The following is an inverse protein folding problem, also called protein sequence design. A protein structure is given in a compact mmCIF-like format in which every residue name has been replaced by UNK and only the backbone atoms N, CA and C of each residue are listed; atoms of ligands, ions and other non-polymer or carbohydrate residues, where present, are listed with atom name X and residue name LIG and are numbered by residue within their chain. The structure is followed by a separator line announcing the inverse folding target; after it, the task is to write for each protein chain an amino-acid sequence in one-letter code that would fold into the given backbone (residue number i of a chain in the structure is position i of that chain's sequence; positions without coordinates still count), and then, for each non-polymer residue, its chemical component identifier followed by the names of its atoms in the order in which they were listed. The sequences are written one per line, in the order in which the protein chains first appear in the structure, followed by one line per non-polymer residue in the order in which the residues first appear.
data_IF_348105587446
#
_entry.id   IF_348105587446
#
_cell.length_a   1.000
_cell.length_b   1.000
_cell.length_c   1.000
_cell.angle_alpha   90.00
_cell.angle_beta   90.00
_cell.angle_gamma   90.00
#
_symmetry.space_group_name_H-M   'P 1'
#
loop_
_entity.id
_entity.type
_entity.pdbx_description
1 polymer ?
#
# COMPACT_ATOMS: atom_id res chain seq x y z
N UNK A 1 -1.53 -16.91 -3.64
CA UNK A 1 -2.09 -15.85 -3.42
C UNK A 1 -2.09 -15.11 -2.45
N UNK A 2 -2.53 -15.98 -1.43
CA UNK A 2 -2.52 -15.72 0.33
C UNK A 2 -1.22 -15.11 0.69
N UNK A 3 0.18 -16.01 1.14
CA UNK A 3 1.03 -16.25 0.89
C UNK A 3 1.81 -14.58 0.48
N UNK A 4 1.73 -14.09 -1.24
CA UNK A 4 2.06 -13.57 -1.40
C UNK A 4 1.44 -12.48 -1.27
N UNK A 5 0.07 -12.03 -1.20
CA UNK A 5 -0.43 -11.05 -0.05
C UNK A 5 0.32 -10.75 1.26
N UNK A 6 0.31 -11.87 2.03
CA UNK A 6 1.13 -11.74 3.41
C UNK A 6 2.37 -11.01 3.33
N UNK A 7 3.06 -11.67 2.08
CA UNK A 7 4.87 -11.06 2.33
C UNK A 7 4.03 -10.06 2.03
N UNK A 8 3.68 -9.25 1.38
CA UNK A 8 4.07 -7.46 1.03
C UNK A 8 3.30 -7.23 2.56
N UNK A 9 2.22 -7.55 3.34
CA UNK A 9 2.00 -6.74 4.41
C UNK A 9 3.24 -7.00 5.22
N UNK A 10 3.73 -7.79 5.24
CA UNK A 10 5.05 -7.85 6.05
C UNK A 10 6.54 -7.35 5.62
N UNK A 11 6.31 -7.02 4.27
CA UNK A 11 7.72 -6.05 3.64
C UNK A 11 7.16 -4.51 3.90
N UNK A 12 5.42 -4.43 4.02
CA UNK A 12 5.04 -2.97 4.80
C UNK A 12 5.97 -2.51 5.78
N UNK A 13 5.73 -3.19 7.10
CA UNK A 13 6.40 -2.76 8.50
C UNK A 13 8.16 -3.14 7.97
N UNK A 14 8.65 -4.20 7.41
CA UNK A 14 10.05 -4.88 7.37
C UNK A 14 10.83 -3.40 7.41
N UNK A 15 10.37 -2.55 5.57
CA UNK A 15 10.94 -1.50 5.55
C UNK A 15 11.26 -0.28 6.11
N UNK A 16 10.44 -0.27 7.37
CA UNK A 16 10.46 0.57 7.97
C UNK A 16 11.24 0.51 9.02
N UNK A 17 11.70 -0.75 9.60
CA UNK A 17 12.81 -1.65 10.09
C UNK A 17 14.33 -1.51 9.57
N UNK A 18 14.27 -1.82 7.88
CA UNK A 18 15.72 -2.43 7.75
C UNK A 18 16.06 -1.04 6.66
N UNK A 19 15.01 0.24 6.53
CA UNK A 19 15.42 1.38 5.61
C UNK A 19 14.89 2.51 6.31
N UNK A 20 14.02 2.31 7.19
CA UNK A 20 13.90 3.60 8.57
C UNK A 20 14.54 3.17 9.11
N UNK A 21 14.72 4.20 10.14
CA UNK A 21 15.55 3.64 11.52
C UNK A 21 14.61 3.23 12.48
N UNK A 22 13.26 2.46 12.17
CA UNK A 22 12.45 2.17 13.07
C UNK A 22 10.96 2.79 12.72
N UNK A 23 10.08 3.09 13.52
CA UNK A 23 8.79 3.52 13.18
C UNK A 23 8.90 5.31 13.52
N UNK A 24 8.22 5.88 12.35
CA UNK A 24 9.20 7.53 12.50
C UNK A 24 8.11 8.06 13.67
N UNK A 25 8.82 9.18 14.66
CA UNK A 25 8.12 9.10 15.59
C UNK A 25 8.42 10.66 16.26
N UNK A 26 7.34 11.55 17.13
CA UNK A 26 8.05 13.05 16.95
C UNK A 26 6.54 13.81 16.32
N UNK A 27 7.04 15.18 16.17
CA UNK A 27 5.78 15.88 15.64
C UNK A 27 6.33 17.02 14.47
N UNK A 28 5.19 16.64 13.40
CA UNK A 28 6.09 17.35 12.25
C UNK A 28 6.32 18.86 12.15
N UNK A 29 7.20 19.45 11.68
CA UNK A 29 8.06 20.72 12.07
C UNK A 29 6.29 21.42 11.17
N UNK A 30 6.50 23.22 11.63
CA UNK A 30 5.27 24.02 11.65
C UNK A 30 5.02 24.29 10.38
N UNK A 31 5.80 24.35 9.24
CA UNK A 31 5.58 24.20 7.57
C UNK A 31 4.82 23.19 7.37
N UNK A 32 3.47 23.40 6.50
CA UNK A 32 3.22 22.36 6.27
C UNK A 32 3.95 21.29 5.31
N UNK A 33 3.52 20.28 5.03
CA UNK A 33 4.14 19.17 3.71
C UNK A 33 3.39 19.99 2.60
N UNK A 34 4.84 19.84 1.65
CA UNK A 34 4.30 20.17 0.17
C UNK A 34 2.80 19.54 -0.65
N UNK A 35 1.93 20.10 -1.01
CA UNK A 35 0.70 19.46 -1.38
C UNK A 35 0.52 17.78 -2.24
N UNK A 36 2.18 18.17 -3.25
CA UNK A 36 1.71 17.37 -4.63
C UNK A 36 2.51 16.43 -3.67
N UNK A 37 3.05 16.33 -2.58
CA UNK A 37 3.94 15.06 -1.93
C UNK A 37 2.54 13.92 -1.16
N UNK A 38 1.48 14.86 -1.07
CA UNK A 38 0.09 13.81 -0.92
C UNK A 38 -0.66 13.35 -1.96
N UNK A 39 -0.55 14.35 -3.20
CA UNK A 39 -0.86 13.56 -4.42
C UNK A 39 -0.24 12.28 -4.79
N UNK A 40 1.29 12.66 -4.73
CA UNK A 40 1.78 11.07 -5.16
C UNK A 40 1.98 9.98 -4.05
N UNK A 41 1.16 10.39 -2.83
CA UNK A 41 0.98 8.83 -2.12
C UNK A 41 -0.36 8.32 -1.98
N UNK A 42 -1.26 9.72 -2.31
CA UNK A 42 -2.57 8.87 -2.29
C UNK A 42 -2.73 8.69 -3.83
N UNK A 43 -2.41 9.20 -5.01
CA UNK A 43 -2.98 8.46 -5.99
C UNK A 43 -2.75 7.01 -6.45
N UNK A 44 -1.66 6.29 -6.05
CA UNK A 44 -1.56 5.50 -6.17
C UNK A 44 -2.14 3.97 -5.50
N UNK A 45 -2.78 4.64 -4.38
CA UNK A 45 -3.74 4.15 -3.35
C UNK A 45 -5.14 4.06 -3.95
N UNK A 46 -5.55 5.33 -4.46
CA UNK A 46 -6.89 4.87 -5.20
C UNK A 46 -6.72 3.94 -6.54
N UNK A 47 -5.53 4.40 -7.06
CA UNK A 47 -5.34 3.29 -8.32
C UNK A 47 -5.97 2.02 -8.25
N UNK A 48 -4.99 1.78 -6.88
CA UNK A 48 -5.22 -0.08 -6.09
C UNK A 48 -6.50 -0.09 -5.83
N UNK A 49 -6.90 0.33 -5.12
CA UNK A 49 -8.67 0.79 -4.80
C UNK A 49 -9.20 0.19 -6.37
N UNK A 50 -9.21 1.15 -7.15
CA UNK A 50 -9.82 0.91 -8.73
C UNK A 50 -9.34 -0.49 -8.84
N UNK A 51 -8.67 -1.29 -9.26
CA UNK A 51 -7.84 -2.30 -9.50
C UNK A 51 -8.59 -3.30 -9.12
N UNK A 52 -8.83 -3.39 -7.52
CA UNK A 52 -10.14 -3.79 -6.59
C UNK A 52 -11.03 -4.28 -7.00
N UNK A 53 -11.76 -3.26 -7.13
CA UNK A 53 -13.05 -2.96 -7.10
C UNK A 53 -13.94 -3.13 -7.74
N UNK A 54 -12.86 -2.79 -9.16
CA UNK A 54 -13.88 -2.42 -11.03
C UNK A 54 -13.04 -3.18 -11.73
N UNK A 55 -12.06 -3.90 -11.53
CA UNK A 55 -10.24 -5.01 -12.16
C UNK A 55 -11.12 -6.20 -12.15
N UNK A 56 -10.76 -6.59 -10.79
CA UNK A 56 -10.63 -8.12 -10.06
C UNK A 56 -11.87 -8.96 -10.36
N UNK A 57 -13.33 -8.01 -10.15
CA UNK A 57 -14.39 -8.95 -10.35
C UNK A 57 -14.65 -9.17 -11.61
N UNK A 58 -13.92 -8.45 -12.64
CA UNK A 58 -14.67 -8.73 -14.15
C UNK A 58 -13.56 -9.75 -14.88
N UNK A 59 -12.47 -10.23 -14.06
CA UNK A 59 -11.24 -11.40 -14.47
C UNK A 59 -12.41 -13.04 -13.83
N UNK A 60 -12.37 -13.71 -14.92
CA UNK A 60 -12.60 -14.96 -14.56
C UNK A 60 -11.21 -16.20 -14.59
N UNK A 61 -10.03 -15.70 -15.29
CA UNK A 61 -9.02 -16.74 -15.10
C UNK A 61 -7.92 -16.33 -14.22
N UNK A 62 -7.69 -17.23 -13.03
CA UNK A 62 -7.39 -16.87 -11.76
C UNK A 62 -5.41 -16.35 -11.84
N UNK A 63 -4.83 -16.85 -13.32
CA UNK A 63 -3.88 -16.02 -13.69
C UNK A 63 -3.93 -14.79 -13.78
N UNK A 64 -4.48 -14.13 -14.56
CA UNK A 64 -4.97 -12.72 -14.66
C UNK A 64 -5.43 -11.86 -13.35
N UNK A 65 -6.05 -12.95 -12.48
CA UNK A 65 -6.13 -12.47 -11.13
C UNK A 65 -5.27 -12.17 -10.27
N UNK A 66 -3.80 -13.08 -10.37
CA UNK A 66 -2.75 -13.08 -9.67
C UNK A 66 -1.97 -11.95 -10.34
N UNK A 67 -1.77 -11.54 -11.95
CA UNK A 67 -1.44 -10.62 -12.27
C UNK A 67 -2.03 -9.48 -12.07
N UNK A 68 -3.16 -9.26 -11.96
CA UNK A 68 -4.08 -8.08 -11.26
C UNK A 68 -4.17 -7.47 -9.48
N UNK A 69 -3.76 -9.20 -8.43
CA UNK A 69 -3.08 -8.65 -7.64
C UNK A 69 -1.74 -8.10 -7.04
N UNK A 70 -1.02 -8.66 -7.73
CA UNK A 70 0.51 -7.83 -7.61
C UNK A 70 0.74 -6.64 -8.19
N UNK A 71 -0.01 -6.49 -8.98
CA UNK A 71 0.14 -5.14 -10.07
C UNK A 71 -1.04 -4.05 -8.41
N UNK A 72 -2.08 -4.44 -8.17
CA UNK A 72 -2.59 -3.80 -6.93
C UNK A 72 -1.36 -3.71 -5.38
N UNK A 73 -0.82 -4.54 -4.96
CA UNK A 73 0.19 -4.65 -4.28
C UNK A 73 1.32 -3.70 -4.61
N UNK A 74 1.81 -3.61 -5.20
CA UNK A 74 2.66 -2.61 -5.92
C UNK A 74 2.72 -1.34 -5.80
N UNK A 75 1.20 -0.95 -6.66
CA UNK A 75 0.64 0.45 -6.17
C UNK A 75 0.51 0.66 -4.50
N UNK A 76 0.11 -0.16 -3.96
CA UNK A 76 -0.27 -0.34 -2.52
C UNK A 76 1.22 0.58 -1.20
N UNK A 77 2.47 -0.80 -1.88
CA UNK A 77 3.50 0.02 -1.56
C UNK A 77 4.26 1.16 -2.07
N UNK A 78 4.23 1.32 -3.06
CA UNK A 78 4.24 2.89 -3.91
C UNK A 78 4.49 4.01 -2.71
N UNK A 79 3.42 4.72 -2.04
CA UNK A 79 3.60 5.47 -1.08
C UNK A 79 4.84 5.28 0.23
N UNK A 80 4.35 3.77 0.63
CA UNK A 80 5.99 3.69 2.31
C UNK A 80 7.06 3.94 1.29
N UNK A 81 7.73 3.51 -0.30
CA UNK A 81 8.72 4.08 -0.46
C UNK A 81 8.94 5.68 -1.04
N UNK A 82 7.79 6.61 -1.22
CA UNK A 82 7.33 8.20 -1.04
C UNK A 82 7.81 8.87 0.21
N UNK A 83 7.12 7.90 1.33
CA UNK A 83 6.98 8.34 2.96
C UNK A 83 8.42 8.61 3.01
N UNK A 84 9.19 7.03 2.84
CA UNK A 84 10.31 6.50 3.49
C UNK A 84 11.52 7.67 2.85
N UNK A 85 11.46 7.94 1.20
CA UNK A 85 12.72 8.49 0.62
C UNK A 85 12.07 9.88 0.37
N UNK A 86 11.06 10.41 0.34
CA UNK A 86 10.59 11.98 -0.26
C UNK A 86 10.47 12.78 0.94
N UNK A 87 9.11 12.28 1.67
CA UNK A 87 8.81 12.70 2.75
C UNK A 87 9.82 13.39 3.94
N UNK A 88 10.62 11.94 4.47
CA UNK A 88 11.71 12.20 5.19
C UNK A 88 11.38 12.59 6.78
N UNK A 89 12.55 12.60 7.73
CA UNK A 89 12.22 12.96 9.46
C UNK A 89 11.55 14.15 9.23
N UNK A 90 11.43 15.05 8.94
CA UNK A 90 10.73 16.18 8.72
C UNK A 90 9.08 16.67 8.92
N UNK A 91 8.45 15.12 8.79
CA UNK A 91 7.43 15.10 9.04
C UNK A 91 7.08 13.50 9.47
N UNK A 92 7.16 12.78 10.22
CA UNK A 92 7.03 11.83 10.76
C UNK A 92 5.62 11.30 11.26
N UNK A 93 4.50 12.17 11.78
CA UNK A 93 3.52 12.06 11.54
C UNK A 93 2.64 12.27 9.90
N UNK A 94 3.04 12.54 9.55
CA UNK A 94 2.58 12.51 7.89
C UNK A 94 2.73 11.40 7.63
N UNK A 95 4.14 10.95 7.69
CA UNK A 95 4.54 9.25 7.65
C UNK A 95 3.29 8.43 8.33
N UNK A 96 3.39 8.47 9.18
CA UNK A 96 2.34 7.42 10.01
C UNK A 96 1.26 7.27 9.13
N UNK A 97 0.52 8.58 8.99
CA UNK A 97 -0.66 8.51 8.11
C UNK A 97 -0.43 7.85 6.61
N UNK A 98 0.44 7.96 6.01
CA UNK A 98 0.54 7.46 4.44
C UNK A 98 1.28 5.59 4.95
N UNK A 99 1.83 5.65 5.61
CA UNK A 99 1.66 4.21 5.76
C UNK A 99 0.11 3.46 6.62
N UNK A 100 -0.15 3.67 7.33
CA UNK A 100 -1.41 3.44 7.40
C UNK A 100 -2.27 3.50 6.58
N UNK A 101 -2.28 4.69 5.54
CA UNK A 101 -3.56 4.11 4.16
C UNK A 101 -2.56 3.20 3.67
N UNK A 102 -1.21 3.39 3.24
CA UNK A 102 -1.13 1.97 2.78
C UNK A 102 -1.20 0.27 3.13
N UNK A 103 -1.42 0.73 4.72
CA UNK A 103 -1.63 -0.77 5.32
C UNK A 103 -3.01 -0.94 4.99
N UNK A 104 -3.90 -0.28 5.13
CA UNK A 104 -5.34 0.10 4.80
C UNK A 104 -5.43 -0.79 3.59
N UNK A 105 -4.91 -0.22 2.37
CA UNK A 105 -4.96 -0.75 0.93
C UNK A 105 -4.45 -1.79 0.77
N UNK A 106 -3.31 -2.05 1.63
CA UNK A 106 -3.14 -3.71 1.58
C UNK A 106 -4.22 -4.67 1.84
N UNK A 107 -4.87 -4.29 2.90
CA UNK A 107 -5.62 -5.34 3.63
C UNK A 107 -7.12 -5.43 2.41
N UNK A 108 -7.51 -4.31 1.90
CA UNK A 108 -8.37 -5.14 0.77
C UNK A 108 -8.20 -5.97 -0.41
N UNK A 109 -7.02 -5.99 -0.51
CA UNK A 109 -6.32 -6.91 -1.34
C UNK A 109 -6.06 -8.90 -0.72
N UNK A 110 -6.94 -8.56 0.20
CA UNK A 110 -6.85 -9.93 0.50
C UNK A 110 -7.79 -10.77 -0.36
N UNK A 111 -6.99 -11.89 -0.77
CA UNK A 111 -7.50 -12.87 -1.51
C UNK A 111 -8.28 -13.98 -1.91
N UNK A 112 -9.56 -13.24 -1.46
CA UNK A 112 -10.90 -14.02 -1.01
C UNK A 112 -11.35 -14.76 -2.19
N UNK A 113 -11.02 -14.00 -3.22
CA UNK A 113 -11.59 -14.16 -4.52
C UNK A 113 -10.77 -15.24 -5.32
N UNK A 114 -10.15 -15.26 -4.98
CA UNK A 114 -9.17 -16.20 -5.59
C UNK A 114 -8.52 -17.76 -5.01
N UNK A 115 -9.61 -18.08 -4.22
CA UNK A 115 -9.61 -19.20 -3.38
C UNK A 115 -10.87 -20.03 -3.82
N UNK A 116 -10.04 -21.36 -4.29
CA UNK A 116 -10.63 -22.34 -5.02
C UNK A 116 -12.10 -23.04 -3.60
N UNK A 117 -12.95 -23.27 -4.59
CA UNK A 117 -14.17 -23.68 -3.48
C UNK A 117 -14.44 -22.59 -2.84
N UNK A 118 -14.32 -21.13 -3.01
CA UNK A 118 -15.56 -20.32 -2.53
C UNK A 118 -16.03 -19.68 -3.91
N UNK A 119 -17.40 -20.10 -3.96
CA UNK A 119 -18.06 -19.13 -5.14
C UNK A 119 -18.45 -18.39 -4.79
N UNK A 120 -18.02 -16.88 -5.05
CA UNK A 120 -18.44 -15.83 -4.71
C UNK A 120 -19.41 -15.43 -5.63
#
# INVERSE_FOLDING_TARGET
MWIIWFVFLQAAFAYHFVLGDGFPSGENVAEPMASWLWGLCVVPVVLATAVRWLIIPKLKQQSQMLIALVVGLALTEAPIFFELFLIGSDYPQNQIVVLMLSVFSLIQFAPIYGTPGVDV
#
